data_IF_094796637386
#
_entry.id   IF_094796637386
#
_cell.length_a   1.000
_cell.length_b   1.000
_cell.length_c   1.000
_cell.angle_alpha   90.00
_cell.angle_beta   90.00
_cell.angle_gamma   90.00
#
_symmetry.space_group_name_H-M   'P 1'
#
loop_
_entity.id
_entity.type
_entity.pdbx_description
1 polymer ?
#
# COMPACT_ATOMS: atom_id res chain seq x y z
N UNK A 1 30.60 -39.49 -4.67
CA UNK A 1 30.52 -38.16 -4.82
C UNK A 1 29.13 -37.08 -5.11
N UNK A 2 29.25 -36.38 -4.61
CA UNK A 2 28.01 -35.47 -4.02
C UNK A 2 27.07 -35.43 -5.27
N UNK A 3 26.06 -35.56 -5.30
CA UNK A 3 24.38 -35.42 -5.69
C UNK A 3 23.18 -35.04 -5.20
N UNK A 4 23.59 -34.29 -3.90
CA UNK A 4 22.48 -33.89 -2.90
C UNK A 4 22.81 -32.42 -2.53
N UNK A 5 23.15 -31.75 -2.97
CA UNK A 5 23.56 -29.98 -2.33
C UNK A 5 23.25 -29.10 -3.45
N UNK A 6 21.87 -29.35 -4.26
CA UNK A 6 21.30 -28.05 -5.02
C UNK A 6 19.40 -28.03 -4.85
N UNK A 7 19.12 -28.53 -3.60
CA UNK A 7 17.81 -28.03 -2.63
C UNK A 7 17.99 -27.03 -1.24
N UNK A 8 17.66 -26.14 -1.29
CA UNK A 8 18.01 -24.96 -0.49
C UNK A 8 19.10 -24.30 -0.87
N UNK A 9 18.46 -23.18 -1.56
CA UNK A 9 19.04 -21.02 -0.97
C UNK A 9 17.82 -20.32 -2.11
N UNK A 10 16.74 -20.60 -2.11
CA UNK A 10 16.30 -19.24 -2.74
C UNK A 10 14.57 -18.71 -1.69
N UNK A 11 14.64 -19.17 -0.62
CA UNK A 11 13.21 -18.58 -0.29
C UNK A 11 13.73 -17.41 -0.02
N UNK A 12 13.95 -16.27 -1.43
CA UNK A 12 13.86 -14.70 -1.50
C UNK A 12 12.50 -14.39 -0.45
N UNK A 13 12.86 -13.78 0.87
CA UNK A 13 11.57 -13.07 1.61
C UNK A 13 11.19 -11.90 0.42
N UNK A 14 10.22 -12.31 -0.13
CA UNK A 14 9.44 -10.84 -0.83
C UNK A 14 8.69 -9.97 -0.14
N UNK A 15 9.60 -9.29 0.59
CA UNK A 15 8.78 -7.79 1.00
C UNK A 15 8.37 -6.92 -0.22
N UNK A 16 7.18 -6.88 -1.13
CA UNK A 16 6.79 -6.75 -1.97
C UNK A 16 5.51 -5.73 -1.17
N UNK A 17 6.06 -4.06 -1.01
CA UNK A 17 4.71 -3.29 -0.70
C UNK A 17 2.85 -3.36 -1.34
N UNK A 18 2.84 -4.76 -1.15
CA UNK A 18 1.68 -4.68 -1.82
C UNK A 18 0.23 -4.09 -0.77
N UNK A 19 -1.23 -3.59 -1.48
CA UNK A 19 -2.10 -3.33 -0.60
C UNK A 19 -2.97 -4.76 -0.38
N UNK A 20 -3.60 -4.83 0.87
CA UNK A 20 -4.44 -6.12 1.16
C UNK A 20 -5.89 -5.97 1.59
N UNK A 21 -7.13 -6.23 1.07
CA UNK A 21 -8.10 -6.21 1.71
C UNK A 21 -8.57 -7.03 3.18
N UNK A 22 -9.25 -6.33 4.10
CA UNK A 22 -9.53 -7.21 5.31
C UNK A 22 -10.71 -8.10 4.64
N UNK A 23 -11.01 -9.35 4.31
CA UNK A 23 -11.85 -10.04 4.02
C UNK A 23 -13.16 -10.71 5.65
N UNK A 24 -14.04 -10.88 5.10
CA UNK A 24 -14.73 -10.57 6.47
C UNK A 24 -14.59 -11.87 7.44
N UNK A 25 -13.96 -13.13 6.72
CA UNK A 25 -12.84 -14.05 7.38
C UNK A 25 -11.85 -13.99 8.15
N UNK A 26 -11.45 -12.72 7.83
CA UNK A 26 -10.27 -11.79 8.81
C UNK A 26 -10.71 -11.26 9.99
N UNK A 27 -11.85 -11.15 9.91
CA UNK A 27 -12.64 -9.75 10.83
C UNK A 27 -13.12 -10.43 12.15
N UNK A 28 -13.06 -11.87 11.93
CA UNK A 28 -13.37 -12.96 13.02
C UNK A 28 -12.98 -12.34 14.88
N UNK A 29 -13.54 -11.83 15.75
CA UNK A 29 -13.21 -11.49 17.19
C UNK A 29 -12.45 -12.41 17.81
N UNK A 30 -12.76 -14.00 17.40
CA UNK A 30 -12.56 -15.30 17.67
C UNK A 30 -11.21 -15.99 17.47
N UNK A 31 -10.77 -15.04 15.82
CA UNK A 31 -9.42 -15.36 15.09
C UNK A 31 -8.19 -15.20 16.06
N UNK A 32 -7.83 -16.16 16.42
CA UNK A 32 -6.23 -16.39 16.74
C UNK A 32 -5.43 -16.08 15.72
N UNK A 33 -4.35 -14.72 16.20
CA UNK A 33 -3.58 -14.04 15.19
C UNK A 33 -2.00 -14.63 16.13
N UNK A 34 -1.04 -15.42 15.54
CA UNK A 34 0.05 -15.48 15.77
C UNK A 34 0.82 -14.17 16.07
N UNK A 35 1.67 -13.89 16.81
CA UNK A 35 2.54 -13.60 17.49
C UNK A 35 4.11 -13.10 16.14
N UNK A 36 4.02 -13.38 15.49
CA UNK A 36 4.92 -12.95 14.05
C UNK A 36 4.68 -12.03 14.27
N UNK A 37 5.69 -11.11 14.47
CA UNK A 37 5.79 -9.52 14.17
C UNK A 37 6.15 -9.36 12.31
N UNK A 38 5.12 -8.87 11.58
CA UNK A 38 5.28 -8.30 10.21
C UNK A 38 4.31 -7.23 9.95
N UNK A 39 5.06 -6.18 10.24
CA UNK A 39 4.20 -5.09 10.44
C UNK A 39 3.74 -4.19 9.50
N UNK A 40 2.25 -3.45 9.57
CA UNK A 40 1.65 -3.86 8.44
C UNK A 40 0.78 -1.94 9.06
N UNK A 41 0.81 -1.05 7.74
CA UNK A 41 -0.10 0.73 7.96
C UNK A 41 -1.56 0.00 7.46
N UNK A 42 -2.36 -0.22 8.74
CA UNK A 42 -3.93 -0.34 9.02
C UNK A 42 -4.96 1.04 8.32
N UNK A 43 -4.94 1.04 7.16
CA UNK A 43 -6.32 2.06 6.77
C UNK A 43 -6.96 1.95 7.26
N UNK A 44 -8.04 2.84 8.09
CA UNK A 44 -9.47 2.97 8.34
C UNK A 44 -10.44 3.75 7.33
N UNK A 45 -11.44 3.06 7.60
CA UNK A 45 -12.13 3.76 6.67
C UNK A 45 -12.33 5.40 6.71
N UNK A 46 -12.34 6.53 5.75
CA UNK A 46 -12.20 7.60 6.10
C UNK A 46 -13.70 8.06 6.60
N UNK A 47 -13.40 9.26 7.80
CA UNK A 47 -14.49 9.92 7.84
C UNK A 47 -14.86 10.91 6.75
N UNK A 48 -16.02 11.03 6.36
CA UNK A 48 -16.47 11.26 5.19
C UNK A 48 -16.34 13.28 5.24
N UNK A 49 -15.14 13.84 5.54
CA UNK A 49 -15.16 15.05 6.10
C UNK A 49 -13.18 15.46 5.49
N UNK A 50 -13.02 15.48 4.35
CA UNK A 50 -11.63 15.58 3.94
C UNK A 50 -10.63 15.68 5.13
N UNK A 51 -10.68 14.95 5.71
CA UNK A 51 -9.66 14.75 7.15
C UNK A 51 -8.47 13.86 6.54
N UNK A 52 -7.15 14.29 7.03
CA UNK A 52 -6.20 13.10 7.46
C UNK A 52 -6.62 11.83 7.14
N UNK A 53 -5.76 11.20 6.63
CA UNK A 53 -6.22 9.47 6.74
C UNK A 53 -5.79 8.58 7.69
N UNK A 54 -7.00 8.39 8.15
CA UNK A 54 -6.75 7.76 9.65
C UNK A 54 -5.71 6.25 9.37
N UNK A 55 -4.70 6.57 9.75
CA UNK A 55 -3.70 5.24 9.93
C UNK A 55 -3.55 4.76 11.13
N UNK A 56 -3.06 3.44 11.17
CA UNK A 56 -2.12 3.01 12.14
C UNK A 56 -1.55 1.80 11.82
N UNK A 57 -0.40 1.62 12.34
CA UNK A 57 0.89 0.41 12.64
C UNK A 57 0.04 -0.74 13.66
N UNK A 58 -0.14 -2.03 12.84
CA UNK A 58 -0.43 -3.29 13.42
C UNK A 58 1.40 -3.86 13.45
N UNK A 59 1.69 -4.73 14.24
CA UNK A 59 1.96 -5.71 14.56
C UNK A 59 1.96 -7.03 13.31
N UNK A 60 0.74 -6.76 13.16
CA UNK A 60 0.32 -7.86 11.59
C UNK A 60 -0.71 -7.84 10.72
N UNK A 61 -0.64 -8.05 9.72
CA UNK A 61 -2.05 -8.34 8.63
C UNK A 61 -3.41 -8.93 9.81
N UNK A 62 -3.00 -10.11 10.04
CA UNK A 62 -4.11 -10.99 11.01
C UNK A 62 -4.29 -9.44 12.22
N UNK A 63 -3.46 -8.98 12.77
CA UNK A 63 -4.13 -7.84 14.09
C UNK A 63 -4.51 -6.43 13.81
N UNK A 64 -4.49 -5.91 12.03
CA UNK A 64 -4.83 -5.01 11.78
C UNK A 64 -6.13 -5.61 11.27
N UNK A 65 -6.83 -6.68 10.61
CA UNK A 65 -7.88 -6.88 10.06
C UNK A 65 -8.83 -7.71 11.36
N UNK A 66 -8.24 -7.95 12.52
CA UNK A 66 -9.34 -8.00 13.08
C UNK A 66 -9.95 -6.65 13.86
N UNK A 67 -8.98 -5.45 13.85
CA UNK A 67 -9.88 -4.54 13.84
C UNK A 67 -10.80 -3.85 12.90
N UNK A 68 -12.30 -4.05 13.25
CA UNK A 68 -13.28 -3.51 12.28
C UNK A 68 -13.21 -2.40 11.69
N UNK A 69 -12.54 -1.05 12.11
CA UNK A 69 -12.67 0.23 11.67
C UNK A 69 -11.28 -0.07 10.48
N UNK A 70 -10.40 -1.06 10.19
CA UNK A 70 -9.62 -0.96 9.18
C UNK A 70 -9.98 -1.89 8.29
N UNK A 71 -10.40 -0.89 6.90
CA UNK A 71 -10.77 -1.19 5.53
C UNK A 71 -9.66 -2.22 4.93
N UNK A 72 -8.32 -1.57 5.07
CA UNK A 72 -7.49 -2.27 3.96
C UNK A 72 -5.93 -2.27 4.68
N UNK A 73 -5.50 -3.04 4.00
CA UNK A 73 -3.95 -2.78 5.21
C UNK A 73 -2.52 -2.49 3.88
N UNK A 74 -1.64 -2.01 4.44
CA UNK A 74 -0.59 -1.80 3.17
C UNK A 74 0.88 -2.35 3.61
N UNK A 75 1.81 -3.37 3.29
CA UNK A 75 3.12 -4.29 4.11
C UNK A 75 3.84 -2.77 4.71
N UNK A 76 4.20 -3.05 5.71
CA UNK A 76 4.81 -2.28 6.45
C UNK A 76 4.41 -1.48 7.34
N UNK A 77 5.15 -0.70 8.25
CA UNK A 77 4.80 0.42 9.48
C UNK A 77 4.27 1.61 8.59
N UNK A 78 3.45 2.09 9.14
CA UNK A 78 2.77 3.40 8.31
C UNK A 78 3.82 4.61 8.43
N UNK A 79 4.82 4.70 9.34
CA UNK A 79 5.82 5.69 9.24
C UNK A 79 6.85 5.55 7.84
N UNK A 80 6.58 4.61 7.25
CA UNK A 80 7.31 4.05 6.16
C UNK A 80 6.69 4.99 5.05
N UNK A 81 5.79 5.69 5.03
CA UNK A 81 4.96 6.40 4.03
C UNK A 81 5.05 7.92 4.06
N UNK A 82 4.90 8.61 2.80
CA UNK A 82 4.60 10.02 3.36
C UNK A 82 3.07 10.89 4.32
N UNK A 83 3.53 11.42 5.18
CA UNK A 83 2.97 11.83 6.56
C UNK A 83 1.67 12.29 5.51
N UNK A 84 1.03 13.02 4.25
CA UNK A 84 0.55 13.57 3.37
C UNK A 84 0.16 12.90 2.34
N UNK A 85 0.55 11.05 2.33
CA UNK A 85 -0.39 10.18 1.45
C UNK A 85 -1.34 9.26 1.57
N UNK A 86 -2.07 9.52 0.64
CA UNK A 86 -3.39 9.52 0.80
C UNK A 86 -3.46 7.53 -0.22
N UNK A 87 -3.66 6.80 0.25
CA UNK A 87 -3.41 5.57 0.02
C UNK A 87 -5.06 5.84 -1.08
N UNK A 88 -4.77 4.78 -2.03
CA UNK A 88 -6.12 3.95 -2.58
C UNK A 88 -6.13 2.91 -2.43
N UNK A 89 -7.12 2.58 -2.61
CA UNK A 89 -8.37 1.78 -2.23
C UNK A 89 -8.02 0.27 -3.09
N UNK A 90 -7.73 -0.71 -2.83
CA UNK A 90 -7.33 -1.82 -3.67
C UNK A 90 -7.87 -2.10 -4.83
N UNK A 91 -9.75 -1.57 -4.67
CA UNK A 91 -10.81 -1.84 -5.78
C UNK A 91 -10.77 -0.74 -6.78
N UNK A 92 -9.86 0.51 -6.58
CA UNK A 92 -10.29 1.60 -7.14
C UNK A 92 -9.83 1.34 -8.77
N UNK A 93 -8.82 0.92 -9.20
CA UNK A 93 -8.52 0.45 -10.49
C UNK A 93 -10.09 -0.50 -11.08
N UNK A 94 -10.88 -0.24 -11.07
CA UNK A 94 -12.13 -0.70 -11.16
C UNK A 94 -13.25 0.16 -11.19
N UNK A 95 -12.59 1.28 -11.38
CA UNK A 95 -12.97 2.41 -11.62
C UNK A 95 -13.26 3.14 -12.73
N UNK A 96 -14.09 2.75 -13.47
CA UNK A 96 -14.28 3.18 -14.75
C UNK A 96 -14.73 4.65 -14.78
N UNK A 97 -14.79 5.37 -13.59
CA UNK A 97 -15.41 7.47 -13.89
C UNK A 97 -14.84 8.00 -13.23
N UNK A 98 -13.81 8.74 -13.38
CA UNK A 98 -13.72 9.63 -12.72
C UNK A 98 -13.96 11.05 -13.22
N UNK A 99 -14.22 12.12 -12.06
CA UNK A 99 -14.52 13.73 -12.19
C UNK A 99 -13.62 14.32 -13.11
N UNK A 100 -13.73 15.00 -13.85
CA UNK A 100 -13.24 16.02 -14.49
C UNK A 100 -12.46 17.10 -13.85
N UNK A 101 -11.90 17.20 -12.93
CA UNK A 101 -11.27 18.24 -12.29
C UNK A 101 -9.62 18.20 -12.52
N UNK A 102 -9.13 19.15 -12.32
CA UNK A 102 -7.98 19.09 -12.73
C UNK A 102 -7.59 19.47 -10.95
N UNK A 103 -6.94 18.82 -10.61
CA UNK A 103 -5.99 18.98 -9.06
C UNK A 103 -4.89 17.49 -9.12
N UNK A 104 -4.36 18.51 -9.10
CA UNK A 104 -3.14 17.30 -9.50
C UNK A 104 -2.32 16.25 -8.73
N UNK A 105 -1.88 15.49 -8.78
CA UNK A 105 -1.76 14.47 -7.39
C UNK A 105 -0.21 13.52 -7.80
N UNK A 106 0.83 13.29 -7.09
CA UNK A 106 2.14 12.53 -7.59
C UNK A 106 1.49 10.95 -6.84
N UNK A 107 1.40 10.27 -7.56
CA UNK A 107 0.58 8.98 -7.55
C UNK A 107 2.46 8.03 -7.67
N UNK A 108 1.95 7.02 -6.37
CA UNK A 108 3.27 5.70 -6.64
C UNK A 108 2.49 4.15 -7.28
N UNK A 109 3.29 4.49 -8.36
CA UNK A 109 3.05 3.29 -9.36
C UNK A 109 3.85 1.77 -8.49
N UNK A 110 3.00 0.86 -9.03
CA UNK A 110 3.49 -0.65 -8.44
C UNK A 110 3.80 -1.51 -9.70
N UNK A 111 5.34 -1.52 -9.82
CA UNK A 111 5.79 -2.41 -10.88
C UNK A 111 5.94 -3.77 -10.43
N UNK A 112 4.84 -4.68 -10.17
CA UNK A 112 5.51 -5.75 -9.49
C UNK A 112 6.75 -6.58 -9.89
N UNK A 113 7.26 -7.16 -9.08
CA UNK A 113 8.77 -7.81 -9.29
C UNK A 113 9.87 -6.47 -8.99
N UNK A 114 9.99 -5.42 -9.59
CA UNK A 114 11.00 -4.68 -9.51
C UNK A 114 11.02 -3.02 -8.65
N UNK A 115 11.65 -3.41 -7.94
CA UNK A 115 11.98 -2.31 -7.07
C UNK A 115 12.58 -1.32 -8.47
N UNK A 116 11.69 -0.27 -8.70
CA UNK A 116 11.89 0.61 -10.00
C UNK A 116 13.60 0.66 -10.65
N UNK A 117 13.79 -0.62 -11.06
CA UNK A 117 14.94 -0.25 -11.72
C UNK A 117 15.50 0.53 -12.83
N UNK A 118 15.98 1.78 -12.62
CA UNK A 118 16.50 2.67 -13.60
C UNK A 118 14.68 3.47 -13.86
N UNK A 119 13.91 3.32 -13.41
CA UNK A 119 12.57 4.35 -13.73
C UNK A 119 11.90 5.11 -12.75
N UNK A 120 11.23 5.59 -13.50
CA UNK A 120 10.31 6.68 -13.00
C UNK A 120 9.42 5.64 -11.79
N UNK A 121 9.06 5.70 -10.66
CA UNK A 121 8.31 4.88 -9.91
C UNK A 121 7.38 6.08 -9.60
N UNK A 122 6.80 6.91 -10.02
CA UNK A 122 6.56 8.00 -9.74
C UNK A 122 5.59 8.60 -11.18
N UNK A 123 4.11 9.31 -10.75
CA UNK A 123 3.59 9.34 -12.15
C UNK A 123 3.04 10.71 -11.80
N UNK A 124 2.25 11.81 -12.50
CA UNK A 124 1.23 13.13 -11.91
C UNK A 124 0.04 12.30 -12.94
N UNK A 125 -0.43 12.79 -12.25
CA UNK A 125 -2.07 12.25 -12.30
C UNK A 125 -3.13 13.43 -12.32
N UNK A 126 -4.07 13.29 -13.12
CA UNK A 126 -5.08 14.93 -12.85
C UNK A 126 -5.83 15.35 -11.68
N UNK A 127 -6.20 13.85 -11.60
CA UNK A 127 -6.56 14.14 -9.78
C UNK A 127 -6.61 12.92 -9.08
N UNK A 128 -6.62 12.53 -7.54
CA UNK A 128 -6.39 11.24 -7.16
C UNK A 128 -7.52 10.49 -7.50
N UNK A 129 -8.55 10.54 -8.19
CA UNK A 129 -9.56 9.29 -8.68
C UNK A 129 -8.41 8.91 -9.87
N UNK A 130 -8.21 9.15 -10.29
CA UNK A 130 -7.38 8.82 -11.78
C UNK A 130 -6.43 8.20 -10.88
N UNK A 131 -5.34 8.91 -10.39
CA UNK A 131 -4.02 8.00 -10.03
C UNK A 131 -4.26 6.42 -8.87
N UNK A 132 -5.84 6.45 -8.45
CA UNK A 132 -5.79 5.06 -8.10
C UNK A 132 -6.70 4.33 -9.05
N UNK A 133 -7.61 5.12 -10.42
CA UNK A 133 -7.90 4.10 -11.51
C UNK A 133 -6.58 3.41 -12.38
N UNK A 134 -6.01 4.03 -12.43
CA UNK A 134 -4.89 3.98 -13.00
C UNK A 134 -3.67 2.85 -12.33
N UNK A 135 -3.60 2.55 -11.16
CA UNK A 135 -3.47 1.26 -10.45
C UNK A 135 -2.43 2.11 -9.26
N UNK A 136 -2.06 3.48 -8.94
CA UNK A 136 -1.21 3.76 -8.03
C UNK A 136 -1.81 3.35 -7.01
N UNK A 137 -0.50 2.82 -5.81
CA UNK A 137 -0.94 2.44 -4.22
C UNK A 137 -1.11 3.24 -3.42
N UNK A 138 -0.46 4.46 -3.51
CA UNK A 138 -0.83 5.72 -2.52
C UNK A 138 -0.44 6.77 -3.90
N UNK A 139 -1.07 8.18 -3.54
CA UNK A 139 -0.62 9.50 -3.70
C UNK A 139 -0.30 10.53 -2.82
N UNK A 140 -0.09 11.66 -3.43
CA UNK A 140 0.24 12.41 -2.13
C UNK A 140 -0.26 13.89 -3.25
N UNK A 141 -0.56 14.84 -2.78
CA UNK A 141 -1.28 15.94 -3.34
C UNK A 141 0.03 16.93 -4.03
N UNK A 142 -0.27 17.50 -5.47
CA UNK A 142 0.95 18.44 -6.05
C UNK A 142 1.27 17.23 -7.26
N UNK A 143 2.00 17.83 -8.51
CA UNK A 143 2.60 16.74 -9.72
C UNK A 143 3.89 16.29 -9.01
N UNK A 144 4.39 15.75 -9.18
CA UNK A 144 5.43 15.11 -9.26
C UNK A 144 6.92 15.38 -9.57
N UNK A 145 7.64 15.91 -8.65
CA UNK A 145 8.80 16.72 -8.25
C UNK A 145 9.92 15.49 -8.79
N UNK A 146 10.82 15.87 -10.13
CA UNK A 146 11.74 15.29 -10.24
C UNK A 146 12.95 15.03 -9.91
N UNK A 147 12.87 15.24 -8.56
CA UNK A 147 13.98 15.66 -7.33
C UNK A 147 13.74 14.10 -6.41
N UNK A 148 14.73 13.27 -7.08
CA UNK A 148 14.51 11.79 -6.53
C UNK A 148 15.74 12.28 -5.61
N UNK A 149 15.87 13.23 -4.35
CA UNK A 149 16.30 13.05 -2.76
C UNK A 149 16.38 11.63 -2.52
N UNK A 150 17.14 10.65 -2.93
CA UNK A 150 17.50 9.29 -2.14
C UNK A 150 18.40 9.79 -1.07
N UNK A 151 17.52 10.61 0.44
CA UNK A 151 18.36 10.52 1.37
C UNK A 151 18.27 8.98 2.46
N UNK A 152 19.52 8.45 1.52
CA UNK A 152 20.16 7.27 1.90
C UNK A 152 20.62 7.36 3.68
#
# INVERSE_FOLDING_TARGET
MNKFVIVLAAILAISSAQTFLCEENDRSANKLCTDIFEPVCGIKQPNLQGGKPIRATFSSHCNACKDSSVVFVAQGACEAYPENGIFCHPNSVNNKMCPMIFSPVCGMIQNGFMLCQGGNCVETFSNGCQACASGSFFYTPGECTYHIQQEQ
#
